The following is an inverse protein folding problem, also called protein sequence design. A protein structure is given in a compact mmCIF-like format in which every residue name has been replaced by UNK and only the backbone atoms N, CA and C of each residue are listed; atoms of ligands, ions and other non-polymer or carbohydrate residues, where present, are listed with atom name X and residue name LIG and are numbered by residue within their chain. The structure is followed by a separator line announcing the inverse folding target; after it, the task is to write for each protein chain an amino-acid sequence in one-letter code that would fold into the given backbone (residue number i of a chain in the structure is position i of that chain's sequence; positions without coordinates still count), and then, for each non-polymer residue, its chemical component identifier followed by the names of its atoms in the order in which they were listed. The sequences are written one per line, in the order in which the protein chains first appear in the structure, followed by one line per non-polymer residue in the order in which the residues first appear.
data_IF_104485120894
#
_entry.id   IF_104485120894
#
_cell.length_a   1.000
_cell.length_b   1.000
_cell.length_c   1.000
_cell.angle_alpha   90.00
_cell.angle_beta   90.00
_cell.angle_gamma   90.00
#
_symmetry.space_group_name_H-M   'P 1'
#
loop_
_entity.id
_entity.type
_entity.pdbx_description
1 polymer ?
#
# COMPACT_ATOMS: atom_id res chain seq x y z
N UNK A 1 8.95 10.39 16.22
CA UNK A 1 10.20 10.71 15.97
C UNK A 1 10.11 10.90 14.43
N UNK A 2 10.78 12.04 14.31
CA UNK A 2 10.65 12.85 13.04
C UNK A 2 11.86 12.28 12.21
N UNK A 3 12.52 11.77 12.25
CA UNK A 3 13.94 11.98 11.39
C UNK A 3 13.74 10.71 10.60
N UNK A 4 12.79 9.94 10.67
CA UNK A 4 12.72 8.87 9.41
C UNK A 4 11.80 8.82 8.16
N UNK A 5 10.43 10.00 8.56
CA UNK A 5 9.71 10.26 7.65
C UNK A 5 9.83 10.38 5.80
N UNK A 6 10.90 11.44 6.21
CA UNK A 6 10.61 12.54 4.56
C UNK A 6 11.43 11.01 3.82
N UNK A 7 12.56 10.17 4.45
CA UNK A 7 13.34 9.45 3.47
C UNK A 7 12.36 7.65 3.33
N UNK A 8 11.77 7.42 4.21
CA UNK A 8 10.88 6.24 4.02
C UNK A 8 9.65 6.66 3.44
N UNK A 9 9.03 7.93 3.62
CA UNK A 9 8.17 8.56 2.42
C UNK A 9 7.99 8.26 0.98
N UNK A 10 9.28 9.33 0.43
CA UNK A 10 10.18 9.65 -0.41
C UNK A 10 9.99 8.05 -0.84
N UNK A 11 10.48 7.02 -0.40
CA UNK A 11 10.64 5.51 -0.94
C UNK A 11 9.69 5.14 -1.56
N UNK A 12 8.62 5.10 -0.48
CA UNK A 12 6.97 4.35 -0.68
C UNK A 12 6.68 5.23 -1.91
N UNK A 13 6.56 6.35 -1.89
CA UNK A 13 5.97 7.25 -2.92
C UNK A 13 6.24 7.01 -3.99
N UNK A 14 8.07 6.88 -4.21
CA UNK A 14 8.87 6.25 -5.34
C UNK A 14 8.71 4.80 -5.97
N UNK A 15 8.29 4.04 -5.09
CA UNK A 15 7.78 2.51 -5.54
C UNK A 15 6.20 2.47 -5.87
N UNK A 16 5.14 3.30 -5.29
CA UNK A 16 4.26 3.42 -5.70
C UNK A 16 4.06 3.72 -7.37
N UNK A 17 4.74 4.81 -7.26
CA UNK A 17 5.09 5.55 -8.67
C UNK A 17 5.50 4.59 -9.93
N UNK A 18 6.41 3.42 -9.38
CA UNK A 18 6.83 2.72 -10.39
C UNK A 18 5.99 1.18 -10.33
N UNK A 19 5.32 1.18 -9.61
CA UNK A 19 4.06 0.50 -9.68
C UNK A 19 3.36 0.76 -10.56
N UNK A 20 3.08 1.88 -10.64
CA UNK A 20 1.59 2.61 -11.92
C UNK A 20 1.99 2.57 -13.34
N UNK A 21 3.64 2.94 -12.85
CA UNK A 21 4.26 3.13 -14.53
C UNK A 21 4.24 1.92 -15.34
N UNK A 22 4.32 0.45 -14.22
CA UNK A 22 3.91 -0.51 -14.94
C UNK A 22 2.54 -1.09 -15.43
N UNK A 23 1.82 -0.97 -14.65
CA UNK A 23 0.32 -0.98 -14.45
C UNK A 23 -0.20 -0.19 -15.81
N UNK A 24 0.62 1.05 -16.04
CA UNK A 24 -0.11 1.79 -17.42
C UNK A 24 0.32 1.23 -18.58
N UNK A 25 1.58 0.81 -18.52
CA UNK A 25 2.79 0.79 -20.05
C UNK A 25 1.53 -0.26 -20.71
N UNK A 26 1.13 0.35 -22.05
CA UNK A 26 0.54 -1.00 -22.70
C UNK A 26 1.25 -2.33 -23.14
N UNK A 27 2.62 -1.80 -22.88
CA UNK A 27 3.43 -3.08 -23.51
C UNK A 27 3.65 -4.25 -22.99
N UNK A 28 3.59 -3.87 -21.07
CA UNK A 28 3.58 -4.32 -20.13
C UNK A 28 2.73 -5.54 -19.57
N UNK A 29 2.66 -6.54 -19.33
CA UNK A 29 2.01 -7.53 -19.00
C UNK A 29 2.46 -8.51 -17.45
N UNK A 30 1.27 -7.87 -16.95
CA UNK A 30 1.47 -8.09 -14.50
C UNK A 30 1.52 -9.66 -15.00
N UNK A 31 0.69 -10.62 -15.57
CA UNK A 31 0.71 -12.01 -16.11
C UNK A 31 2.15 -12.53 -15.66
N UNK A 32 3.07 -11.64 -16.80
CA UNK A 32 4.68 -12.45 -17.04
C UNK A 32 5.56 -11.68 -16.19
N UNK A 33 4.78 -10.67 -15.89
CA UNK A 33 6.42 -10.41 -14.65
C UNK A 33 5.39 -9.57 -13.20
N UNK A 34 4.43 -10.56 -12.52
CA UNK A 34 3.77 -9.86 -11.55
C UNK A 34 4.93 -9.32 -10.41
N UNK A 35 6.42 -9.19 -10.27
CA UNK A 35 6.85 -9.61 -9.41
C UNK A 35 7.49 -7.41 -9.67
N UNK A 36 7.78 -7.08 -11.06
CA UNK A 36 8.10 -5.39 -11.08
C UNK A 36 6.60 -4.73 -10.65
N UNK A 37 5.63 -5.09 -10.20
CA UNK A 37 4.48 -4.38 -9.91
C UNK A 37 4.53 -4.84 -7.99
N UNK A 38 4.30 -5.96 -7.89
CA UNK A 38 4.10 -6.58 -6.45
C UNK A 38 5.29 -5.70 -5.62
N UNK A 39 6.61 -6.39 -5.84
CA UNK A 39 7.51 -6.19 -4.72
C UNK A 39 8.02 -4.24 -4.58
N UNK A 40 7.53 -3.54 -5.46
CA UNK A 40 7.44 -2.10 -5.19
C UNK A 40 6.10 -1.69 -4.75
N UNK A 41 5.18 -2.42 -4.65
CA UNK A 41 3.78 -2.52 -3.65
C UNK A 41 4.28 -2.91 -2.17
N UNK A 42 4.96 -4.23 -2.11
CA UNK A 42 5.35 -4.38 -0.91
C UNK A 42 5.92 -4.05 -0.37
N UNK A 43 7.37 -3.10 -0.74
CA UNK A 43 8.10 -2.35 0.02
C UNK A 43 7.47 -1.13 0.57
N UNK A 44 6.62 -0.43 -0.47
CA UNK A 44 5.62 0.84 -0.03
C UNK A 44 4.85 0.04 1.18
N UNK A 45 4.36 -0.55 1.21
CA UNK A 45 3.52 -0.94 2.02
C UNK A 45 4.16 -1.19 3.67
N UNK A 46 5.05 -1.66 3.57
CA UNK A 46 6.42 -1.69 4.90
C UNK A 46 6.70 -0.28 5.19
N UNK A 47 6.95 0.64 4.06
CA UNK A 47 7.83 1.55 4.80
C UNK A 47 6.14 2.63 5.51
N UNK A 48 5.27 2.10 4.86
CA UNK A 48 4.02 3.20 5.49
C UNK A 48 3.40 3.00 6.51
N UNK A 49 3.49 1.15 6.92
CA UNK A 49 3.25 0.81 8.16
C UNK A 49 4.06 1.07 9.34
N UNK A 50 5.38 1.82 8.76
CA UNK A 50 6.10 2.14 10.03
C UNK A 50 5.51 3.31 10.23
N UNK A 51 5.31 4.45 9.41
CA UNK A 51 5.37 5.97 8.98
C UNK A 51 3.40 5.93 9.56
N UNK A 52 2.82 4.79 9.83
CA UNK A 52 1.28 4.73 10.52
C UNK A 52 0.99 5.76 9.42
N UNK A 53 0.97 5.97 7.78
CA UNK A 53 0.53 6.41 6.94
C UNK A 53 -0.57 5.88 5.67
N UNK A 54 -1.70 6.28 6.84
CA UNK A 54 -2.88 5.17 6.67
C UNK A 54 -3.58 5.51 5.16
N UNK A 55 -3.54 7.23 4.76
CA UNK A 55 -3.87 7.40 3.43
C UNK A 55 -3.45 6.68 1.93
N UNK A 56 -2.29 6.68 2.09
CA UNK A 56 -0.90 5.86 1.09
C UNK A 56 -1.04 4.61 1.39
N UNK A 57 -0.81 3.53 2.83
CA UNK A 57 -1.28 2.46 2.50
C UNK A 57 -2.64 2.19 2.16
N UNK A 58 -3.85 2.32 2.06
CA UNK A 58 -4.77 2.60 1.54
C UNK A 58 -4.68 2.38 -0.43
N UNK A 59 -3.75 3.39 -0.82
CA UNK A 59 -3.32 3.52 -2.04
C UNK A 59 -2.93 1.82 -2.49
N UNK A 60 -1.80 1.71 -1.33
CA UNK A 60 -0.90 0.43 -1.79
C UNK A 60 -1.98 -0.49 -1.96
N UNK A 61 -2.47 -0.93 -1.24
CA UNK A 61 -3.56 -2.17 -0.87
C UNK A 61 -4.49 -2.11 -1.63
N UNK A 62 -5.13 -1.42 -2.44
CA UNK A 62 -6.06 -1.32 -3.70
C UNK A 62 -5.18 -1.43 -4.94
N UNK A 63 -4.18 -1.26 -4.94
CA UNK A 63 -3.42 -1.35 -6.04
C UNK A 63 -2.73 -3.32 -6.63
N UNK A 64 -2.56 -3.36 -5.17
CA UNK A 64 -2.13 -5.02 -4.84
C UNK A 64 -3.58 -6.21 -5.16
N UNK A 65 -4.66 -5.79 -4.41
CA UNK A 65 -5.58 -5.64 -4.93
C UNK A 65 -6.26 -5.77 -6.26
N UNK A 66 -5.93 -5.17 -7.07
CA UNK A 66 -5.81 -4.71 -8.21
C UNK A 66 -5.42 -5.85 -9.00
N UNK A 67 -4.02 -6.05 -9.05
CA UNK A 67 -2.99 -7.11 -9.23
C UNK A 67 -3.71 -8.18 -9.72
N UNK A 68 -3.79 -8.76 -7.71
CA UNK A 68 -4.10 -9.87 -7.72
C UNK A 68 -5.27 -10.18 -8.61
N UNK A 69 -6.07 -9.18 -8.69
CA UNK A 69 -7.49 -9.54 -9.49
C UNK A 69 -7.27 -10.14 -10.88
N UNK A 70 -6.43 -9.26 -11.14
CA UNK A 70 -5.75 -9.42 -12.91
C UNK A 70 -5.11 -10.58 -12.63
N UNK A 71 -4.19 -11.27 -11.58
CA UNK A 71 -3.52 -12.73 -11.65
C UNK A 71 -4.42 -14.02 -11.32
N UNK A 72 -6.25 -13.63 -11.27
CA UNK A 72 -6.74 -14.66 -10.85
C UNK A 72 -6.53 -15.23 -9.03
N UNK A 73 -5.80 -14.48 -8.29
CA UNK A 73 -5.32 -14.85 -7.16
C UNK A 73 -6.29 -14.14 -5.82
N UNK A 74 -7.23 -14.82 -6.26
CA UNK A 74 -8.77 -14.80 -5.28
C UNK A 74 -8.01 -14.51 -3.65
N UNK A 75 -7.43 -15.27 -2.81
CA UNK A 75 -7.22 -15.15 -1.62
C UNK A 75 -5.97 -14.30 -1.41
N UNK A 76 -5.07 -14.14 -2.00
CA UNK A 76 -4.55 -12.99 -1.74
C UNK A 76 -4.86 -11.17 -2.63
N UNK A 77 -5.90 -11.28 -3.12
CA UNK A 77 -6.98 -10.35 -3.25
C UNK A 77 -8.01 -10.12 -2.06
N UNK A 78 -8.72 -10.69 -1.86
CA UNK A 78 -9.10 -10.63 -0.33
C UNK A 78 -8.65 -10.03 1.06
N UNK A 79 -7.18 -10.68 1.50
CA UNK A 79 -6.57 -10.38 2.08
C UNK A 79 -5.82 -8.65 1.77
N UNK A 80 -5.72 -8.51 0.38
CA UNK A 80 -5.61 -6.61 0.28
C UNK A 80 -6.42 -5.71 0.43
N UNK A 81 -7.62 -6.59 -0.13
CA UNK A 81 -9.04 -5.79 -0.01
C UNK A 81 -9.47 -5.40 1.59
N UNK A 82 -9.25 -6.43 2.90
CA UNK A 82 -9.49 -6.38 3.54
C UNK A 82 -8.42 -5.35 4.32
N UNK A 83 -7.14 -5.46 4.34
CA UNK A 83 -6.38 -4.42 4.61
C UNK A 83 -6.80 -2.94 3.86
N UNK A 84 -6.86 -2.79 2.66
CA UNK A 84 -7.34 -1.37 2.01
C UNK A 84 -8.16 -1.11 3.21
N UNK A 85 -9.50 -1.99 3.23
CA UNK A 85 -10.74 -1.38 4.39
C UNK A 85 -10.27 -0.77 5.85
N UNK A 86 -9.42 -1.88 6.46
CA UNK A 86 -8.67 -1.24 7.92
C UNK A 86 -7.89 0.10 7.67
N UNK A 87 -7.03 0.18 6.42
CA UNK A 87 -6.77 1.51 6.02
C UNK A 87 -7.96 2.75 5.90
N UNK A 88 -9.11 2.76 5.39
CA UNK A 88 -9.54 3.78 5.48
C UNK A 88 -10.86 3.37 6.14
N UNK A 89 -11.02 2.96 7.28
CA UNK A 89 -12.02 3.02 8.03
C UNK A 89 -10.87 3.94 9.51
N UNK A 90 -9.70 3.84 8.87
CA UNK A 90 -8.67 4.36 10.26
C UNK A 90 -8.56 5.83 10.03
N UNK A 91 -9.05 6.25 8.51
CA UNK A 91 -8.99 7.38 8.02
C UNK A 91 -10.41 8.54 8.45
N UNK A 92 -10.95 6.91 8.71
CA UNK A 92 -12.51 7.81 9.02
C UNK A 92 -13.04 7.77 10.02
N UNK A 93 -12.22 7.45 11.12
CA UNK A 93 -12.34 6.81 12.49
C UNK A 93 -11.07 7.46 13.06
N UNK A 94 -10.23 8.65 13.10
CA UNK A 94 -8.73 8.91 13.86
C UNK A 94 -8.94 8.71 15.19
N UNK A 95 -9.56 8.13 15.88
CA UNK A 95 -10.00 8.35 17.06
C UNK A 95 -9.44 6.56 17.62
N UNK A 96 -8.15 6.32 18.27
CA UNK A 96 -7.96 6.01 18.84
C UNK A 96 -5.93 6.08 19.69
N UNK A 97 -5.48 6.97 19.59
CA UNK A 97 -4.37 7.57 20.02
C UNK A 97 -4.07 8.69 21.01
N UNK A 98 -5.42 9.29 21.02
CA UNK A 98 -5.37 10.19 22.48
C UNK A 98 -6.10 9.58 23.34
N UNK A 99 -6.67 8.23 23.75
CA UNK A 99 -7.25 7.64 24.45
C UNK A 99 -5.96 6.93 25.80
N UNK A 100 -4.71 6.79 25.13
CA UNK A 100 -4.17 6.40 26.31
C UNK A 100 -2.87 7.38 26.64
N UNK A 101 -3.03 8.67 27.06
CA UNK A 101 -2.88 9.82 27.85
C UNK A 101 -3.49 10.06 29.13
N UNK A 102 -5.16 8.83 29.37
CA UNK A 102 -5.70 9.33 30.93
C UNK A 102 -4.39 8.66 32.04
N UNK A 103 -3.76 9.36 33.10
CA UNK A 103 -3.22 9.29 33.89
C UNK A 103 -3.77 8.51 34.97
#
# INVERSE_FOLDING_TARGET
MILGHGGLELRARSQIVLAKCHLTDPEFSVSEDPCAVLDPLNQAAEDLQVLEYHEMAAEVYYLKAMTYNHLGKEYEREEAAARFKEHVTALENPRDEEDSLVY
#
